data_IF_982336448312
#
_entry.id   IF_982336448312
#
_cell.length_a   1.000
_cell.length_b   1.000
_cell.length_c   1.000
_cell.angle_alpha   90.00
_cell.angle_beta   90.00
_cell.angle_gamma   90.00
#
_symmetry.space_group_name_H-M   'P 1'
#
loop_
_entity.id
_entity.type
_entity.pdbx_description
1 polymer ?
#
# COMPACT_ATOMS: atom_id res chain seq x y z
N UNK A 1 15.53 -22.27 -16.28
CA UNK A 1 15.10 -24.02 -16.09
C UNK A 1 13.88 -23.22 -15.20
N UNK A 2 12.61 -23.77 -15.78
CA UNK A 2 11.39 -23.00 -14.46
C UNK A 2 10.76 -24.86 -14.06
N UNK A 3 11.48 -25.59 -13.30
CA UNK A 3 11.50 -26.49 -12.64
C UNK A 3 9.87 -26.25 -11.86
N UNK A 4 9.32 -25.12 -11.33
CA UNK A 4 7.97 -25.06 -10.72
C UNK A 4 6.74 -23.92 -11.99
N UNK A 5 7.83 -23.62 -12.82
CA UNK A 5 6.64 -22.95 -13.35
C UNK A 5 5.36 -24.09 -14.14
N UNK A 6 4.21 -23.91 -13.97
CA UNK A 6 3.04 -24.61 -14.31
C UNK A 6 2.15 -25.52 -13.14
N UNK A 7 3.49 -25.68 -12.09
CA UNK A 7 2.55 -26.26 -10.72
C UNK A 7 1.50 -26.54 -10.38
N UNK A 8 0.46 -28.01 -10.15
CA UNK A 8 -0.55 -27.92 -10.63
C UNK A 8 -1.45 -27.19 -9.13
N UNK A 9 -0.98 -26.91 -7.74
CA UNK A 9 -1.29 -26.68 -7.17
C UNK A 9 -1.22 -24.70 -6.99
N UNK A 10 -0.05 -24.28 -7.35
CA UNK A 10 -0.21 -22.97 -8.17
C UNK A 10 -0.78 -22.61 -8.84
N UNK A 11 -1.74 -23.37 -10.01
CA UNK A 11 -2.42 -23.30 -11.13
C UNK A 11 -3.95 -23.03 -10.40
N UNK A 12 -4.65 -24.16 -9.83
CA UNK A 12 -5.43 -24.36 -9.07
C UNK A 12 -5.47 -23.38 -8.23
N UNK A 13 -4.52 -22.70 -6.94
CA UNK A 13 -4.83 -21.59 -6.77
C UNK A 13 -5.34 -20.39 -7.23
N UNK A 14 -4.19 -20.06 -8.22
CA UNK A 14 -4.33 -19.23 -9.20
C UNK A 14 -5.53 -18.79 -10.05
N UNK A 15 -6.18 -20.24 -10.38
CA UNK A 15 -7.46 -19.94 -11.03
C UNK A 15 -8.55 -19.22 -9.92
N UNK A 16 -8.61 -20.26 -8.56
CA UNK A 16 -9.62 -19.82 -7.16
C UNK A 16 -9.35 -18.34 -7.01
N UNK A 17 -8.12 -17.87 -7.12
CA UNK A 17 -7.98 -16.13 -6.56
C UNK A 17 -8.88 -15.11 -8.12
N UNK A 18 -8.26 -15.70 -9.01
CA UNK A 18 -9.24 -14.92 -10.25
C UNK A 18 -10.61 -15.28 -10.50
N UNK A 19 -10.97 -16.43 -10.08
CA UNK A 19 -12.49 -16.47 -10.19
C UNK A 19 -13.36 -15.57 -8.74
N UNK A 20 -12.55 -15.52 -7.72
CA UNK A 20 -13.08 -14.73 -6.57
C UNK A 20 -12.72 -12.83 -7.07
N UNK A 21 -11.66 -12.55 -7.83
CA UNK A 21 -11.75 -11.73 -8.07
C UNK A 21 -12.34 -10.44 -9.24
N UNK A 22 -12.86 -11.79 -9.77
CA UNK A 22 -13.94 -11.58 -11.00
C UNK A 22 -15.46 -11.40 -10.23
N UNK A 23 -15.05 -11.41 -9.41
CA UNK A 23 -17.29 -11.55 -8.96
C UNK A 23 -17.36 -10.28 -9.35
N UNK A 24 -18.29 -9.23 -9.35
CA UNK A 24 -19.04 -7.88 -9.42
C UNK A 24 -18.53 -7.41 -8.26
N UNK A 25 -18.22 -6.01 -8.28
CA UNK A 25 -18.25 -5.36 -7.15
C UNK A 25 -17.21 -5.62 -6.44
N UNK A 26 -16.15 -6.95 -7.12
CA UNK A 26 -15.08 -6.92 -5.81
C UNK A 26 -13.84 -5.73 -5.89
N UNK A 27 -13.80 -5.76 -7.08
CA UNK A 27 -12.91 -4.73 -7.12
C UNK A 27 -13.40 -3.05 -7.03
N UNK A 28 -14.54 -2.57 -7.43
CA UNK A 28 -15.04 -1.57 -6.78
C UNK A 28 -14.65 -1.39 -5.06
N UNK A 29 -15.21 -2.44 -4.42
CA UNK A 29 -15.22 -2.17 -3.05
C UNK A 29 -13.01 -2.30 -2.64
N UNK A 30 -12.71 -3.02 -3.34
CA UNK A 30 -11.27 -2.91 -2.86
C UNK A 30 -10.70 -0.87 -3.20
N UNK A 31 -10.94 -0.54 -4.48
CA UNK A 31 -10.61 0.25 -4.41
C UNK A 31 -11.28 1.57 -3.87
N UNK A 32 -12.39 1.69 -3.05
CA UNK A 32 -13.66 2.41 -2.10
C UNK A 32 -12.89 1.94 -0.87
N UNK A 33 -12.21 0.82 -0.33
CA UNK A 33 -11.59 0.96 0.68
C UNK A 33 -10.25 1.44 0.60
N UNK A 34 -9.53 1.64 -0.07
CA UNK A 34 -8.29 1.67 -0.60
C UNK A 34 -8.52 3.58 -0.42
N UNK A 35 -9.38 3.72 -0.88
CA UNK A 35 -9.34 5.51 -1.20
C UNK A 35 -9.72 6.01 -0.01
N UNK A 36 -10.73 5.26 0.54
CA UNK A 36 -10.35 5.82 2.40
C UNK A 36 -9.40 6.18 2.98
N UNK A 37 -8.56 4.83 3.24
CA UNK A 37 -7.55 4.51 3.81
C UNK A 37 -6.93 5.73 3.28
N UNK A 38 -6.07 5.92 2.22
CA UNK A 38 -5.55 6.54 1.36
C UNK A 38 -5.67 7.90 1.25
N UNK A 39 -7.10 8.33 1.90
CA UNK A 39 -7.38 9.98 1.62
C UNK A 39 -7.43 10.84 2.98
N UNK A 40 -7.51 9.75 4.35
CA UNK A 40 -7.38 9.91 5.55
C UNK A 40 -6.07 9.74 6.10
N UNK A 41 -5.06 8.84 5.70
CA UNK A 41 -3.70 9.11 5.80
C UNK A 41 -3.32 10.56 5.40
N UNK A 42 -3.94 10.94 4.13
CA UNK A 42 -3.60 12.14 3.71
C UNK A 42 -3.89 13.09 4.15
N UNK A 43 -5.19 13.26 4.58
CA UNK A 43 -5.77 14.30 5.29
C UNK A 43 -4.54 14.67 6.64
N UNK A 44 -4.66 13.31 7.66
CA UNK A 44 -3.46 13.20 8.71
C UNK A 44 -2.46 14.10 8.19
N UNK A 45 -1.59 13.37 7.26
CA UNK A 45 -0.24 13.99 7.41
C UNK A 45 -0.49 15.66 6.71
N UNK A 46 -1.79 15.93 6.17
CA UNK A 46 -1.51 17.85 5.49
C UNK A 46 -1.78 18.63 6.95
N UNK A 47 -2.71 17.45 8.07
CA UNK A 47 -3.11 18.01 9.25
C UNK A 47 -1.92 18.67 10.19
N UNK A 48 -0.67 17.18 10.19
CA UNK A 48 0.21 17.38 11.11
C UNK A 48 1.39 18.39 11.05
N UNK A 49 1.51 19.08 9.81
CA UNK A 49 2.62 19.93 9.02
C UNK A 49 4.13 19.24 8.96
N UNK A 50 3.83 18.03 9.04
CA UNK A 50 5.33 17.42 8.49
C UNK A 50 5.29 17.52 7.34
N UNK A 51 6.60 17.98 6.76
CA UNK A 51 7.24 17.65 5.42
C UNK A 51 6.97 16.04 4.88
N UNK A 52 5.63 16.06 4.28
CA UNK A 52 5.28 14.44 3.85
C UNK A 52 3.91 14.31 3.28
N UNK A 53 3.91 13.40 2.03
CA UNK A 53 3.13 13.57 1.27
C UNK A 53 2.92 11.94 1.14
N UNK A 54 1.27 11.94 0.95
CA UNK A 54 0.91 10.27 0.46
C UNK A 54 0.92 10.11 -0.79
N UNK A 55 1.82 9.18 -1.19
CA UNK A 55 2.07 8.89 -2.95
C UNK A 55 1.11 7.61 -3.59
N UNK A 56 1.16 6.81 -4.36
CA UNK A 56 0.66 5.76 -5.10
C UNK A 56 -1.06 5.73 -5.65
N UNK A 57 -1.42 4.82 -5.16
CA UNK A 57 -2.98 4.00 -6.53
C UNK A 57 -3.77 3.73 -4.63
N UNK A 58 -4.86 3.77 -5.12
CA UNK A 58 -5.76 3.13 -3.91
C UNK A 58 -5.44 1.90 -3.40
N UNK A 59 -4.91 1.34 -4.27
CA UNK A 59 -4.92 -0.50 -3.90
C UNK A 59 -3.27 -0.32 -3.39
N UNK A 60 -2.12 0.16 -3.56
CA UNK A 60 -0.78 0.38 -3.08
C UNK A 60 -0.27 1.56 -3.04
N UNK A 61 -0.14 2.22 -1.65
CA UNK A 61 0.43 4.08 -1.27
C UNK A 61 0.85 3.63 0.06
N UNK A 62 1.55 5.03 0.04
CA UNK A 62 2.60 5.02 1.48
C UNK A 62 2.51 6.31 1.53
N UNK A 63 3.48 6.72 2.75
CA UNK A 63 3.38 8.10 3.01
C UNK A 63 5.08 7.93 2.74
N UNK A 64 5.58 9.26 2.58
CA UNK A 64 6.91 9.69 2.01
C UNK A 64 7.15 11.19 2.86
N UNK A 65 8.06 10.95 3.48
CA UNK A 65 8.70 11.73 4.40
C UNK A 65 9.65 12.67 3.45
N UNK A 66 9.25 13.77 3.31
CA UNK A 66 9.72 14.71 1.97
C UNK A 66 9.46 16.07 1.85
N UNK A 67 9.97 17.04 1.75
CA UNK A 67 10.10 18.95 1.42
C UNK A 67 9.49 19.06 0.06
N UNK A 68 9.94 18.10 -0.91
CA UNK A 68 10.20 17.76 -2.03
C UNK A 68 8.85 17.32 -2.66
N UNK A 69 7.96 17.91 -4.00
CA UNK A 69 6.96 17.01 -4.87
C UNK A 69 7.60 15.82 -5.24
N UNK A 70 6.91 14.70 -5.27
CA UNK A 70 7.00 13.46 -5.32
C UNK A 70 6.81 12.76 -7.07
N UNK A 71 7.41 13.46 -8.12
CA UNK A 71 6.89 13.37 -9.14
C UNK A 71 7.73 12.55 -10.33
N UNK A 72 8.75 11.79 -9.59
CA UNK A 72 9.53 10.64 -10.14
C UNK A 72 10.12 10.27 -8.79
N UNK A 73 11.10 8.60 -9.24
CA UNK A 73 11.89 8.13 -8.89
C UNK A 73 12.97 8.76 -7.83
N UNK A 74 13.46 10.11 -8.19
CA UNK A 74 15.00 10.65 -7.76
C UNK A 74 14.05 11.14 -6.65
N UNK A 75 12.85 12.33 -6.56
CA UNK A 75 12.18 12.77 -5.53
C UNK A 75 11.90 11.76 -4.37
N UNK A 76 11.58 10.32 -4.33
CA UNK A 76 11.60 9.65 -3.39
C UNK A 76 12.88 9.45 -2.80
N UNK A 77 14.19 9.68 -3.46
CA UNK A 77 15.37 9.58 -2.55
C UNK A 77 15.73 10.32 -1.36
N UNK A 78 14.96 11.32 -1.51
CA UNK A 78 14.89 12.93 -0.72
C UNK A 78 14.33 12.37 1.04
N UNK A 79 13.57 10.96 0.61
CA UNK A 79 12.55 10.96 1.81
C UNK A 79 13.48 10.28 3.17
N UNK A 80 12.97 11.07 4.80
CA UNK A 80 13.42 10.65 6.03
C UNK A 80 13.18 9.46 6.07
N UNK A 81 14.02 8.35 6.10
CA UNK A 81 14.12 7.04 6.63
C UNK A 81 13.93 7.04 7.50
N UNK A 82 14.26 8.19 8.85
CA UNK A 82 14.14 7.28 9.91
C UNK A 82 12.64 8.00 10.28
N UNK A 83 12.03 9.46 10.13
CA UNK A 83 10.55 9.23 10.56
C UNK A 83 9.67 8.03 10.23
N UNK A 84 10.05 7.43 8.47
CA UNK A 84 9.28 6.45 8.19
C UNK A 84 9.58 5.36 8.99
N UNK A 85 10.44 5.13 9.81
CA UNK A 85 10.77 4.27 10.73
C UNK A 85 10.17 4.63 11.77
N UNK A 86 9.84 5.31 12.46
CA UNK A 86 9.05 5.26 13.37
C UNK A 86 7.54 5.41 13.24
N UNK A 87 7.16 6.06 12.05
CA UNK A 87 5.66 5.66 11.51
C UNK A 87 5.70 4.04 11.40
N UNK A 88 6.13 3.90 10.97
CA UNK A 88 6.15 1.86 11.01
C UNK A 88 6.53 0.93 12.17
N UNK A 89 7.05 1.55 13.27
CA UNK A 89 6.41 1.41 14.21
C UNK A 89 5.80 1.50 15.64
N UNK A 90 5.23 2.68 15.01
CA UNK A 90 4.10 2.98 15.52
C UNK A 90 2.78 2.71 15.12
N UNK A 91 2.59 2.18 13.96
CA UNK A 91 1.75 1.37 13.16
C UNK A 91 1.99 0.12 14.02
N UNK A 92 2.76 -0.80 13.73
CA UNK A 92 3.19 -1.92 14.55
C UNK A 92 2.72 -2.26 16.36
N UNK A 93 3.07 -1.24 16.64
CA UNK A 93 2.76 -0.86 18.42
C UNK A 93 0.95 -0.78 18.47
N UNK A 94 0.73 -0.17 17.57
CA UNK A 94 -1.00 -0.19 17.66
C UNK A 94 -1.84 -1.47 17.07
N UNK A 95 -1.24 -2.30 16.63
CA UNK A 95 -1.48 -3.24 15.99
C UNK A 95 -1.75 -3.25 14.41
N UNK A 96 -1.45 -2.12 13.45
CA UNK A 96 -1.71 -2.50 12.16
C UNK A 96 0.17 -2.60 11.63
N UNK A 97 -0.06 -3.90 11.12
CA UNK A 97 1.15 -4.21 10.23
C UNK A 97 1.20 -4.41 8.70
N UNK A 98 1.78 -3.83 8.22
CA UNK A 98 2.73 -2.90 6.95
C UNK A 98 3.94 -3.43 6.41
N UNK A 99 4.26 -3.17 5.30
CA UNK A 99 5.59 -3.60 4.46
C UNK A 99 6.07 -2.41 5.00
N UNK A 100 7.67 -2.04 4.70
CA UNK A 100 8.75 -1.47 5.72
C UNK A 100 8.44 -0.03 4.35
N UNK A 101 7.38 -0.10 3.12
CA UNK A 101 7.41 1.13 2.01
C UNK A 101 7.05 1.22 1.44
N UNK A 102 5.83 0.36 1.14
CA UNK A 102 4.36 -0.25 0.82
C UNK A 102 3.00 -0.29 1.86
N UNK A 103 1.99 0.29 1.46
CA UNK A 103 1.03 -0.60 2.20
C UNK A 103 0.03 -1.23 1.00
N UNK A 104 -0.32 -2.13 1.05
CA UNK A 104 -0.92 -2.94 0.04
C UNK A 104 -2.90 -2.94 1.00
N UNK A 105 -3.44 -2.76 0.28
CA UNK A 105 -5.19 -3.22 1.01
C UNK A 105 -5.64 -4.11 0.07
N UNK A 106 -6.33 -4.92 0.69
CA UNK A 106 -6.60 -6.52 0.20
C UNK A 106 -8.06 -6.56 0.54
N UNK A 107 -9.05 -7.49 -0.03
CA UNK A 107 -10.37 -7.66 0.26
C UNK A 107 -10.89 -8.13 1.48
N UNK A 108 -9.88 -8.10 2.47
CA UNK A 108 -10.05 -9.10 3.72
C UNK A 108 -10.39 -7.42 4.90
N UNK A 109 -10.53 -6.05 4.08
CA UNK A 109 -10.88 -5.15 5.27
C UNK A 109 -11.92 -4.50 4.67
#
# INVERSE_FOLDING_TARGET
>A
MGTLNGNPIAAVAGLATLAELRAPGVYQRLHRTGRTLRNGLSDIVRKSGLAAQVIGETTVFDVVFTDRPVVDYRATLTANGAHLGIFNAECLRRGVVKGTSKIYVTLAH
#
